data_IF_059505283014
#
_entry.id   IF_059505283014
#
_cell.length_a   1.000
_cell.length_b   1.000
_cell.length_c   1.000
_cell.angle_alpha   90.00
_cell.angle_beta   90.00
_cell.angle_gamma   90.00
#
_symmetry.space_group_name_H-M   'P 1'
#
loop_
_entity.id
_entity.type
_entity.pdbx_description
1 polymer ?
#
# COMPACT_ATOMS: atom_id res chain seq x y z
N UNK A 1 3.68 20.73 56.08
CA UNK A 1 4.35 19.73 55.74
C UNK A 1 3.54 18.97 54.57
N UNK A 2 3.06 19.62 53.26
CA UNK A 2 2.65 18.77 52.29
C UNK A 2 3.65 18.94 51.31
N UNK A 3 4.11 17.92 50.76
CA UNK A 3 5.33 16.99 50.29
C UNK A 3 4.85 17.73 48.48
N UNK A 4 6.14 17.62 47.69
CA UNK A 4 5.75 18.48 46.32
C UNK A 4 5.09 16.88 45.56
N UNK A 5 4.10 18.02 44.12
CA UNK A 5 4.21 17.34 42.90
C UNK A 5 5.45 16.47 42.45
N UNK A 6 5.66 14.81 42.54
CA UNK A 6 6.81 14.32 41.73
C UNK A 6 6.51 14.30 40.29
N UNK A 7 7.42 14.78 39.92
CA UNK A 7 7.84 14.55 38.62
C UNK A 7 8.00 13.65 37.41
N UNK A 8 8.19 13.81 35.93
CA UNK A 8 8.99 12.43 35.41
C UNK A 8 8.07 11.15 35.20
N UNK A 9 6.76 11.61 34.33
CA UNK A 9 6.05 10.34 33.51
C UNK A 9 6.43 10.85 32.28
N UNK A 10 7.50 10.43 31.23
CA UNK A 10 7.37 10.66 30.69
C UNK A 10 7.11 9.61 29.70
N UNK A 11 6.44 9.66 28.71
CA UNK A 11 5.68 8.27 28.24
C UNK A 11 6.99 7.86 27.43
N UNK A 12 7.76 6.75 27.22
CA UNK A 12 8.80 5.94 26.17
C UNK A 12 7.88 5.93 25.23
N UNK A 13 8.24 6.55 24.23
CA UNK A 13 7.53 6.29 22.99
C UNK A 13 9.04 5.41 22.42
N UNK A 14 8.70 3.93 23.26
CA UNK A 14 10.14 3.37 23.05
C UNK A 14 8.97 1.68 22.20
N UNK A 15 9.09 1.43 20.80
CA UNK A 15 9.71 -0.02 20.70
C UNK A 15 8.36 -0.25 19.69
N UNK A 16 8.22 -0.37 18.79
CA UNK A 16 8.15 -1.64 17.52
C UNK A 16 8.73 -1.09 16.09
N UNK A 17 10.02 -0.95 16.08
CA UNK A 17 11.10 -1.29 15.41
C UNK A 17 11.08 -2.31 15.16
N UNK A 18 10.55 -3.46 14.66
CA UNK A 18 11.32 -4.67 14.05
C UNK A 18 9.88 -5.08 13.59
N UNK A 19 9.57 -4.93 11.91
CA UNK A 19 9.60 -6.31 11.01
C UNK A 19 11.18 -5.87 10.26
N UNK A 20 11.59 -6.09 9.99
CA UNK A 20 12.88 -6.31 9.10
C UNK A 20 12.71 -7.23 8.23
N UNK A 21 11.52 -7.58 7.15
CA UNK A 21 11.82 -8.05 6.25
C UNK A 21 12.51 -7.29 4.69
N UNK A 22 14.22 -7.71 4.87
CA UNK A 22 15.12 -7.68 3.56
C UNK A 22 14.47 -9.03 3.02
N UNK A 23 13.49 -8.79 1.84
CA UNK A 23 13.30 -9.77 0.93
C UNK A 23 13.52 -8.74 -0.17
N UNK A 24 14.76 -9.44 -0.69
CA UNK A 24 15.21 -9.37 -2.35
C UNK A 24 14.48 -8.76 -2.99
N UNK A 25 14.33 -7.16 -3.14
CA UNK A 25 13.75 -6.72 -4.17
C UNK A 25 15.06 -6.86 -5.77
N UNK A 26 14.73 -7.87 -6.47
CA UNK A 26 15.48 -8.32 -7.93
C UNK A 26 14.07 -7.05 -8.40
N UNK A 27 13.88 -6.35 -8.02
CA UNK A 27 13.20 -5.06 -9.27
C UNK A 27 11.60 -6.18 -9.70
N UNK A 28 11.04 -6.21 -8.59
CA UNK A 28 9.87 -7.29 -8.97
C UNK A 28 8.84 -6.34 -9.88
N UNK A 29 9.00 -7.04 -11.08
CA UNK A 29 7.34 -6.42 -11.55
C UNK A 29 5.84 -6.84 -11.54
N UNK A 30 4.98 -6.53 -11.17
CA UNK A 30 4.21 -6.67 -10.90
C UNK A 30 2.96 -6.02 -11.95
N UNK A 31 2.27 -7.17 -12.72
CA UNK A 31 1.25 -6.91 -13.75
C UNK A 31 0.08 -7.27 -13.07
N UNK A 32 -0.96 -5.58 -13.21
CA UNK A 32 -1.79 -5.51 -12.29
C UNK A 32 -3.04 -5.19 -13.74
N UNK A 33 -4.31 -6.21 -13.59
CA UNK A 33 -5.47 -6.39 -14.38
C UNK A 33 -6.16 -6.17 -13.74
N UNK A 34 -7.07 -5.10 -14.66
CA UNK A 34 -8.93 -4.33 -13.81
C UNK A 34 -9.76 -5.39 -14.00
N UNK A 35 -10.10 -6.45 -13.08
CA UNK A 35 -11.08 -7.41 -13.07
C UNK A 35 -12.35 -6.61 -13.02
N UNK A 36 -12.93 -5.85 -12.50
CA UNK A 36 -13.98 -5.19 -12.15
C UNK A 36 -13.97 -3.77 -12.37
N UNK A 37 -15.37 -3.23 -13.09
CA UNK A 37 -15.63 -2.15 -13.34
C UNK A 37 -15.25 -1.10 -11.96
N UNK A 38 -14.87 0.25 -12.55
CA UNK A 38 -14.95 1.69 -10.97
C UNK A 38 -16.06 2.15 -11.34
N UNK A 39 -17.51 1.58 -11.82
CA UNK A 39 -18.52 2.57 -11.48
C UNK A 39 -18.88 3.18 -10.07
N UNK A 40 -19.21 1.68 -9.49
CA UNK A 40 -19.44 1.95 -8.32
C UNK A 40 -18.53 2.09 -6.85
N UNK A 41 -17.31 2.49 -7.42
CA UNK A 41 -16.28 2.62 -6.65
C UNK A 41 -16.55 4.43 -6.16
N UNK A 42 -15.79 4.57 -4.83
CA UNK A 42 -15.01 6.03 -4.78
C UNK A 42 -14.79 6.90 -5.42
N UNK A 43 -14.69 7.71 -4.97
CA UNK A 43 -13.96 8.79 -6.04
C UNK A 43 -13.09 8.63 -5.61
N UNK A 44 -11.94 8.49 -4.99
CA UNK A 44 -10.63 8.11 -4.41
C UNK A 44 -10.34 7.19 -5.33
N UNK A 45 -10.74 5.76 -5.53
CA UNK A 45 -10.53 4.75 -5.81
C UNK A 45 -10.60 4.92 -7.05
N UNK A 46 -11.18 5.22 -7.97
CA UNK A 46 -11.09 5.94 -9.41
C UNK A 46 -9.76 6.42 -9.68
N UNK A 47 -9.66 7.49 -8.95
CA UNK A 47 -8.30 8.20 -9.16
C UNK A 47 -7.16 7.93 -8.93
N UNK A 48 -7.03 6.69 -8.39
CA UNK A 48 -6.31 5.51 -7.60
C UNK A 48 -5.97 4.65 -9.03
N UNK A 49 -7.12 3.84 -9.21
CA UNK A 49 -7.04 3.12 -10.95
C UNK A 49 -6.72 3.79 -11.84
N UNK A 50 -7.09 5.53 -12.19
CA UNK A 50 -6.41 6.35 -13.13
C UNK A 50 -5.01 6.31 -13.05
N UNK A 51 -4.42 7.03 -11.70
CA UNK A 51 -3.01 7.10 -11.61
C UNK A 51 -2.23 5.47 -11.87
N UNK A 52 -2.80 4.27 -11.68
CA UNK A 52 -2.52 3.35 -11.96
C UNK A 52 -2.18 2.91 -13.44
N UNK A 53 -3.26 3.76 -14.54
CA UNK A 53 -2.71 3.49 -16.01
C UNK A 53 -4.89 2.95 -16.58
N UNK A 54 -5.24 2.37 -15.63
CA UNK A 54 -5.81 1.37 -15.62
C UNK A 54 -7.31 2.02 -15.82
N UNK A 55 -7.73 2.43 -17.00
CA UNK A 55 -9.00 3.14 -17.70
C UNK A 55 -10.20 2.12 -17.97
N UNK A 56 -9.89 1.48 -18.50
CA UNK A 56 -10.98 0.14 -19.34
C UNK A 56 -10.57 -1.21 -18.56
N UNK A 57 -11.84 -1.85 -18.80
CA UNK A 57 -11.70 -3.00 -17.97
C UNK A 57 -11.08 -4.03 -19.07
N UNK A 58 -10.41 -5.17 -18.18
CA UNK A 58 -9.64 -6.07 -18.60
C UNK A 58 -8.07 -5.53 -19.38
N UNK A 59 -7.78 -4.51 -19.08
CA UNK A 59 -6.19 -3.17 -19.33
C UNK A 59 -5.60 -4.29 -18.41
N UNK A 60 -4.37 -4.46 -18.91
CA UNK A 60 -3.42 -4.79 -17.69
C UNK A 60 -2.24 -3.78 -17.50
N UNK A 61 -1.31 -3.69 -16.74
CA UNK A 61 0.03 -2.47 -16.74
C UNK A 61 0.70 -3.48 -15.85
N UNK A 62 2.06 -3.18 -16.46
CA UNK A 62 3.33 -3.37 -15.64
C UNK A 62 4.24 -2.71 -14.97
N UNK A 63 4.29 -2.48 -13.64
CA UNK A 63 4.84 -1.59 -13.03
C UNK A 63 5.74 -2.28 -11.75
N UNK A 64 6.81 -1.80 -11.73
CA UNK A 64 7.38 -2.33 -10.68
C UNK A 64 7.21 -2.18 -8.56
N UNK A 65 7.08 -3.08 -8.02
CA UNK A 65 6.61 -3.32 -6.71
C UNK A 65 7.09 -2.51 -6.08
N UNK A 66 6.95 -1.12 -6.07
CA UNK A 66 7.43 -0.15 -5.09
C UNK A 66 6.45 -0.33 -4.18
N UNK A 67 6.98 -0.07 -2.41
CA UNK A 67 5.82 -0.32 -1.83
C UNK A 67 4.99 0.97 -1.79
N UNK A 68 5.13 2.22 -2.31
CA UNK A 68 4.21 3.05 -3.09
C UNK A 68 2.85 2.59 -3.52
N UNK A 69 3.02 1.76 -4.80
CA UNK A 69 2.34 1.26 -5.72
C UNK A 69 1.52 -0.08 -4.94
N UNK A 70 2.23 -0.63 -4.05
CA UNK A 70 1.90 -1.87 -3.36
C UNK A 70 0.79 -1.34 -2.19
N UNK A 71 1.02 0.22 -1.94
CA UNK A 71 0.12 0.57 -0.62
C UNK A 71 -1.69 1.38 -1.54
N UNK A 72 -1.23 1.58 -3.05
CA UNK A 72 -2.35 1.70 -3.35
C UNK A 72 -3.05 1.05 -4.12
N UNK A 73 -2.22 -0.32 -4.58
CA UNK A 73 -3.16 -1.35 -4.96
C UNK A 73 -3.63 -2.13 -3.97
N UNK A 74 -2.98 -2.11 -2.35
CA UNK A 74 -4.36 -2.93 -1.40
C UNK A 74 -5.21 -1.85 -1.20
N UNK A 75 -5.51 -1.08 -2.06
CA UNK A 75 -6.78 0.20 -1.37
C UNK A 75 -8.19 -0.03 -2.57
N UNK A 76 -7.41 -0.88 -3.31
CA UNK A 76 -7.87 -1.21 -4.74
C UNK A 76 -8.08 -2.88 -4.95
N UNK A 77 -7.81 -3.54 -4.12
CA UNK A 77 -7.51 -5.10 -4.33
C UNK A 77 -8.61 -5.66 -4.53
N UNK A 78 -10.17 -5.34 -4.49
CA UNK A 78 -11.28 -5.99 -5.03
C UNK A 78 -11.29 -5.36 -6.34
N UNK A 79 -11.13 -5.03 -6.82
CA UNK A 79 -10.96 -4.40 -8.33
C UNK A 79 -10.27 -4.74 -9.33
N UNK A 80 -8.94 -5.04 -8.56
CA UNK A 80 -7.95 -5.50 -9.23
C UNK A 80 -7.19 -6.63 -9.08
N UNK A 81 -6.74 -7.82 -10.25
CA UNK A 81 -5.88 -8.94 -9.88
C UNK A 81 -4.41 -8.61 -9.59
N UNK A 82 -3.37 -8.70 -9.16
CA UNK A 82 -1.99 -8.54 -9.10
C UNK A 82 -1.46 -10.03 -9.66
N UNK A 83 -0.37 -9.96 -10.65
CA UNK A 83 0.14 -11.12 -11.05
C UNK A 83 1.77 -10.60 -10.99
N UNK A 84 2.28 -11.22 -9.67
CA UNK A 84 4.42 -10.87 -9.77
C UNK A 84 4.84 -11.58 -10.94
N UNK A 85 5.51 -11.17 -11.90
CA UNK A 85 6.66 -11.53 -12.88
C UNK A 85 7.90 -11.22 -11.91
N UNK A 86 8.20 -12.78 -11.27
CA UNK A 86 9.88 -12.42 -10.94
C UNK A 86 10.80 -12.96 -13.03
N UNK A 87 11.87 -12.04 -12.48
CA UNK A 87 12.97 -12.53 -13.44
C UNK A 87 13.33 -13.60 -13.33
#
# INVERSE_FOLDING_TARGET
MHTPWHSTGGFPCKRCLTDKKEKSDDMAKIRIKQKKSSIGSTLRQKRTLQALGLRKIDSTVEVEATPQILGMVNKVKHLVTTEEIKA
#
